data_IF_576879956473
#
_entry.id   IF_576879956473
#
_cell.length_a   1.000
_cell.length_b   1.000
_cell.length_c   1.000
_cell.angle_alpha   90.00
_cell.angle_beta   90.00
_cell.angle_gamma   90.00
#
_symmetry.space_group_name_H-M   'P 1'
#
loop_
_entity.id
_entity.type
_entity.pdbx_description
1 polymer ?
#
# COMPACT_ATOMS: atom_id res chain seq x y z
N UNK A 1 1.70 9.81 -3.68
CA UNK A 1 0.44 9.91 -3.86
C UNK A 1 0.02 8.52 -3.68
N UNK A 2 0.53 7.31 -3.34
CA UNK A 2 0.13 6.03 -3.64
C UNK A 2 0.46 5.72 -2.66
N UNK A 3 1.08 6.15 -1.05
CA UNK A 3 0.73 5.94 0.00
C UNK A 3 -0.25 5.97 0.71
N UNK A 4 -0.52 7.28 0.19
CA UNK A 4 -2.29 7.69 0.23
C UNK A 4 -3.47 7.00 0.25
N UNK A 5 -3.03 6.90 -1.47
CA UNK A 5 -4.37 5.29 -1.41
C UNK A 5 -3.99 3.74 -0.74
N UNK A 6 -2.78 3.52 -0.14
CA UNK A 6 -2.46 2.63 0.55
C UNK A 6 -3.05 3.13 1.81
N UNK A 7 -2.38 4.07 3.10
CA UNK A 7 -2.91 4.20 3.77
C UNK A 7 -4.50 4.34 4.17
N UNK A 8 -5.20 5.00 2.75
CA UNK A 8 -6.16 5.22 2.60
C UNK A 8 -7.60 4.05 2.83
N UNK A 9 -7.35 2.52 1.53
CA UNK A 9 -7.15 1.61 1.98
C UNK A 9 -6.97 0.81 2.94
N UNK A 10 -5.37 1.02 3.76
CA UNK A 10 -5.49 0.41 5.16
C UNK A 10 -6.01 1.18 5.72
N UNK A 11 -6.19 2.58 6.29
CA UNK A 11 -7.01 3.23 7.08
C UNK A 11 -8.40 3.14 6.77
N UNK A 12 -9.06 2.36 5.55
CA UNK A 12 -10.36 2.33 5.18
C UNK A 12 -10.80 0.50 6.20
N UNK A 13 -9.30 0.08 5.94
CA UNK A 13 -9.62 -0.97 6.50
C UNK A 13 -9.08 -1.47 7.68
N UNK A 14 -8.92 -0.54 8.42
CA UNK A 14 -7.95 -0.25 9.34
C UNK A 14 -8.42 0.54 11.02
N UNK A 15 -8.13 1.16 11.62
CA UNK A 15 -8.84 1.81 12.72
C UNK A 15 -8.86 3.13 12.70
N UNK A 16 -8.75 3.91 11.56
CA UNK A 16 -8.80 5.16 10.67
C UNK A 16 -9.88 5.26 9.35
N UNK A 17 -11.20 5.78 9.80
CA UNK A 17 -12.05 5.63 8.86
C UNK A 17 -11.84 7.15 7.74
N UNK A 18 -11.86 7.15 6.77
CA UNK A 18 -11.55 8.40 5.05
C UNK A 18 -11.82 9.39 6.38
N UNK A 19 -13.08 9.62 7.01
CA UNK A 19 -13.66 10.17 7.92
C UNK A 19 -12.64 11.14 8.95
N UNK A 20 -11.62 10.48 8.88
CA UNK A 20 -10.34 10.96 9.92
C UNK A 20 -8.88 11.75 9.42
N UNK A 21 -9.12 11.47 8.29
CA UNK A 21 -7.86 12.33 6.81
C UNK A 21 -8.54 12.96 6.72
N UNK A 22 -10.03 13.10 6.59
CA UNK A 22 -10.95 14.73 5.82
C UNK A 22 -11.37 15.25 7.05
N UNK A 23 -10.81 15.06 7.98
CA UNK A 23 -11.70 15.48 9.41
C UNK A 23 -10.32 16.16 10.51
N UNK A 24 -9.65 17.25 9.78
CA UNK A 24 -8.73 17.74 10.68
C UNK A 24 -9.80 18.98 11.00
N UNK A 25 -9.97 18.45 12.30
CA UNK A 25 -11.51 19.56 12.93
C UNK A 25 -10.98 21.30 12.35
N UNK A 26 -11.43 21.93 12.44
CA UNK A 26 -11.67 23.43 12.15
C UNK A 26 -10.27 24.02 13.47
N UNK A 27 -9.29 24.08 13.07
CA UNK A 27 -8.16 24.88 13.80
C UNK A 27 -9.00 26.26 14.04
N UNK A 28 -8.36 26.80 15.20
CA UNK A 28 -8.46 27.88 14.77
C UNK A 28 -7.71 28.95 14.95
N UNK A 29 -7.69 29.56 13.81
CA UNK A 29 -6.26 30.57 13.39
C UNK A 29 -6.54 31.35 14.76
N UNK A 30 -5.35 32.05 15.38
CA UNK A 30 -5.41 33.05 16.21
C UNK A 30 -5.35 34.42 15.03
N UNK A 31 -5.33 35.48 16.11
CA UNK A 31 -5.26 36.70 15.76
C UNK A 31 -3.82 37.00 15.03
N UNK A 32 -2.85 36.76 15.28
CA UNK A 32 -1.71 36.64 15.19
C UNK A 32 -1.50 35.94 13.18
N UNK A 33 -1.84 34.57 13.59
CA UNK A 33 -1.82 34.10 12.46
C UNK A 33 -2.60 34.85 11.36
N UNK A 34 -3.59 35.49 11.14
CA UNK A 34 -4.83 35.82 10.63
C UNK A 34 -3.91 36.99 10.13
N UNK A 35 -3.50 38.21 10.91
CA UNK A 35 -2.86 39.18 10.68
C UNK A 35 -1.47 38.69 9.73
N UNK A 36 -0.76 37.49 9.61
CA UNK A 36 0.78 37.51 9.46
C UNK A 36 1.74 37.33 10.12
N UNK A 37 1.28 37.54 11.23
CA UNK A 37 2.48 38.28 12.77
C UNK A 37 2.85 36.81 13.31
N UNK A 38 2.11 35.56 13.04
CA UNK A 38 2.74 34.30 13.61
C UNK A 38 2.94 33.57 12.15
N UNK A 39 4.09 32.57 12.37
CA UNK A 39 3.92 31.68 11.09
C UNK A 39 2.82 30.57 11.18
N UNK A 40 1.67 30.59 9.91
CA UNK A 40 0.90 29.43 10.45
C UNK A 40 0.84 28.59 8.80
N UNK A 41 0.35 27.22 8.78
CA UNK A 41 0.10 26.80 7.49
C UNK A 41 -0.92 27.09 6.88
N UNK A 42 -0.98 26.99 5.73
CA UNK A 42 -2.04 27.51 4.94
C UNK A 42 -2.67 28.99 5.67
N UNK A 43 -4.18 28.91 5.57
CA UNK A 43 -4.50 30.01 5.49
C UNK A 43 -6.13 29.75 6.06
N UNK A 44 -7.21 30.83 6.21
CA UNK A 44 -8.44 30.35 6.41
C UNK A 44 -9.28 29.77 5.38
N UNK A 45 -9.78 28.66 5.35
CA UNK A 45 -10.28 27.84 4.46
C UNK A 45 -11.25 28.43 3.44
N UNK A 46 -10.97 28.86 2.30
CA UNK A 46 -11.79 29.59 1.18
C UNK A 46 -12.18 28.70 0.33
N UNK A 47 -12.15 27.24 0.44
CA UNK A 47 -12.47 26.07 -0.55
C UNK A 47 -13.01 25.02 0.12
N UNK A 48 -14.07 24.19 -0.21
CA UNK A 48 -14.89 23.31 0.23
C UNK A 48 -13.41 22.03 0.85
N UNK A 49 -13.43 21.16 1.58
CA UNK A 49 -12.54 20.19 1.78
C UNK A 49 -12.96 19.06 0.63
N UNK A 50 -11.91 19.01 0.24
CA UNK A 50 -11.58 17.44 -0.87
C UNK A 50 -10.63 16.55 -0.65
N UNK A 51 -9.98 15.76 -0.93
CA UNK A 51 -9.04 14.62 -1.22
C UNK A 51 -9.37 13.65 -2.53
N UNK A 52 -8.36 14.26 -3.08
CA UNK A 52 -7.97 13.58 -4.64
C UNK A 52 -6.69 12.26 -4.51
N UNK A 53 -7.36 11.65 -5.08
CA UNK A 53 -6.41 10.46 -4.91
C UNK A 53 -6.43 10.16 -6.37
N UNK A 54 -4.95 9.50 -7.05
CA UNK A 54 -4.78 8.81 -8.34
C UNK A 54 -3.73 8.23 -8.42
N UNK A 55 -4.04 7.66 -9.67
CA UNK A 55 -3.00 6.51 -10.08
C UNK A 55 -2.88 6.57 -11.74
N UNK A 56 -1.41 6.70 -12.14
CA UNK A 56 -1.29 6.99 -13.58
C UNK A 56 -0.54 5.50 -13.93
N UNK A 57 -1.28 4.93 -15.14
CA UNK A 57 -0.56 3.95 -15.40
C UNK A 57 -0.67 3.46 -16.70
N UNK A 58 0.74 3.58 -17.44
CA UNK A 58 0.60 2.74 -19.12
C UNK A 58 -0.73 2.86 -19.72
N UNK A 59 -1.74 1.42 -19.36
CA UNK A 59 -2.81 1.05 -19.67
C UNK A 59 -3.89 1.75 -19.64
N UNK A 60 -4.02 2.25 -18.31
CA UNK A 60 -5.24 3.06 -17.76
C UNK A 60 -4.83 3.69 -16.34
N UNK A 61 -5.66 4.41 -16.23
CA UNK A 61 -5.52 5.31 -14.94
C UNK A 61 -6.77 6.16 -14.35
N UNK A 62 -6.51 6.29 -12.95
CA UNK A 62 -7.58 6.24 -12.33
C UNK A 62 -7.46 7.21 -11.68
N UNK A 63 -8.66 7.92 -10.67
CA UNK A 63 -8.82 9.37 -9.74
C UNK A 63 -10.39 9.42 -9.12
N UNK A 64 -10.01 9.45 -8.12
CA UNK A 64 -11.13 9.38 -7.09
C UNK A 64 -11.69 11.00 -6.47
N UNK A 65 -12.16 11.34 -6.22
CA UNK A 65 -12.42 12.63 -5.60
C UNK A 65 -13.65 12.55 -4.56
N UNK A 66 -12.86 12.78 -3.16
CA UNK A 66 -13.89 12.84 -2.32
C UNK A 66 -13.59 14.11 -1.80
N UNK A 67 -15.35 14.47 -0.99
CA UNK A 67 -15.16 15.88 -0.50
C UNK A 67 -16.43 15.33 0.41
N UNK A 68 -17.25 16.51 1.18
CA UNK A 68 -18.05 16.62 2.56
C UNK A 68 -19.45 16.82 1.80
N UNK A 69 -20.46 16.29 2.56
CA UNK A 69 -21.78 16.42 2.01
C UNK A 69 -21.57 17.42 2.06
N UNK A 70 -23.50 17.96 1.31
CA UNK A 70 -23.78 19.23 1.20
C UNK A 70 -24.38 19.29 2.40
N UNK A 71 -24.41 20.36 3.19
CA UNK A 71 -24.88 20.17 4.21
C UNK A 71 -27.14 20.06 4.08
N UNK A 72 -27.14 19.21 5.02
CA UNK A 72 -28.44 19.00 5.00
C UNK A 72 -28.85 19.22 6.52
N UNK A 73 -29.82 20.09 6.73
CA UNK A 73 -30.47 20.27 7.65
C UNK A 73 -30.51 18.63 8.22
N UNK A 74 -30.73 17.91 9.52
CA UNK A 74 -31.05 16.81 9.96
C UNK A 74 -30.11 15.74 10.10
N UNK A 75 -28.66 16.17 9.65
CA UNK A 75 -28.19 14.98 9.36
C UNK A 75 -26.80 14.46 11.12
N UNK A 76 -26.61 13.40 11.41
CA UNK A 76 -25.79 13.99 12.02
C UNK A 76 -24.19 13.03 11.35
N UNK A 77 -24.18 12.81 10.27
CA UNK A 77 -22.99 12.10 9.23
C UNK A 77 -22.74 13.39 8.50
N UNK A 78 -22.67 15.00 8.57
CA UNK A 78 -21.94 16.08 7.93
C UNK A 78 -20.91 15.93 7.77
N UNK A 79 -19.84 15.10 8.47
CA UNK A 79 -18.43 14.95 8.39
C UNK A 79 -17.99 13.66 7.78
N UNK A 80 -19.27 12.54 7.38
CA UNK A 80 -18.78 11.27 6.09
C UNK A 80 -18.78 11.71 4.76
N UNK A 81 -17.20 11.67 4.43
CA UNK A 81 -16.86 12.14 3.20
C UNK A 81 -17.55 10.72 1.75
N UNK A 82 -17.80 11.88 1.19
CA UNK A 82 -18.68 11.45 -0.35
C UNK A 82 -17.70 11.23 -1.68
N UNK A 83 -17.70 10.66 -2.12
CA UNK A 83 -17.44 10.46 -3.70
C UNK A 83 -18.13 11.44 -4.30
N UNK A 84 -17.55 12.39 -4.73
CA UNK A 84 -18.37 13.21 -5.72
C UNK A 84 -17.67 12.61 -7.21
N UNK A 85 -16.54 12.35 -7.32
CA UNK A 85 -16.02 12.00 -8.69
C UNK A 85 -15.26 10.42 -8.64
N UNK A 86 -15.22 9.77 -9.63
CA UNK A 86 -14.41 8.66 -9.90
C UNK A 86 -14.15 8.18 -11.35
N UNK A 87 -13.22 8.41 -11.69
CA UNK A 87 -13.12 8.20 -13.54
C UNK A 87 -11.43 7.05 -13.63
N UNK A 88 -11.80 6.47 -14.90
CA UNK A 88 -11.07 5.78 -15.46
C UNK A 88 -10.46 6.23 -16.73
N UNK A 89 -9.48 6.53 -17.40
CA UNK A 89 -9.06 6.99 -18.83
C UNK A 89 -7.64 6.04 -18.91
N UNK A 90 -7.40 6.20 -20.51
CA UNK A 90 -6.50 5.26 -21.23
C UNK A 90 -5.08 6.15 -20.92
N UNK A 91 -3.79 5.27 -20.55
CA UNK A 91 -2.23 6.17 -20.87
C UNK A 91 -2.27 7.00 -19.27
N UNK A 92 -1.34 8.03 -19.16
CA UNK A 92 -1.39 8.04 -17.97
C UNK A 92 -1.71 9.94 -18.03
N UNK A 93 -1.89 10.52 -18.69
CA UNK A 93 -1.99 12.00 -18.66
C UNK A 93 -3.57 11.62 -19.16
N UNK A 94 -4.63 12.35 -18.24
CA UNK A 94 -6.25 12.70 -18.17
C UNK A 94 -6.02 13.41 -19.67
N UNK A 95 -6.95 13.01 -20.34
CA UNK A 95 -7.93 13.36 -21.26
C UNK A 95 -9.19 13.04 -21.81
N UNK A 96 -10.08 14.13 -21.61
CA UNK A 96 -11.58 13.97 -21.78
C UNK A 96 -12.27 13.09 -22.85
N UNK A 97 -11.26 13.29 -23.95
CA UNK A 97 -11.36 12.17 -25.54
C UNK A 97 -10.77 10.68 -24.68
N UNK A 98 -10.10 10.37 -24.05
CA UNK A 98 -9.72 9.27 -23.37
C UNK A 98 -10.22 8.25 -22.27
N UNK A 99 -11.65 9.16 -21.70
CA UNK A 99 -12.06 8.76 -20.61
C UNK A 99 -12.98 7.76 -21.04
N UNK A 100 -12.67 6.49 -20.28
CA UNK A 100 -13.74 5.26 -20.12
C UNK A 100 -14.79 5.09 -19.87
N UNK A 101 -15.07 5.25 -18.10
CA UNK A 101 -15.58 5.52 -17.17
C UNK A 101 -15.69 6.47 -16.39
N UNK A 102 -16.62 7.39 -16.53
CA UNK A 102 -16.96 8.66 -15.19
C UNK A 102 -18.27 8.22 -14.17
N UNK A 103 -18.03 8.41 -13.66
CA UNK A 103 -19.23 8.29 -12.54
C UNK A 103 -18.73 9.54 -11.39
N UNK A 104 -20.28 10.38 -11.36
CA UNK A 104 -20.36 12.00 -10.96
C UNK A 104 -21.45 11.53 -10.13
N UNK A 105 -21.30 11.23 -9.12
CA UNK A 105 -22.18 11.19 -7.68
C UNK A 105 -23.14 9.94 -7.55
N UNK A 106 -24.12 9.67 -7.80
CA UNK A 106 -25.07 8.52 -7.89
C UNK A 106 -25.13 7.78 -9.27
N UNK A 107 -24.44 8.30 -10.64
CA UNK A 107 -24.55 7.62 -11.50
C UNK A 107 -23.26 7.44 -12.37
N UNK A 108 -23.00 6.38 -12.74
CA UNK A 108 -21.80 5.36 -13.31
C UNK A 108 -21.92 5.56 -15.17
N UNK A 109 -21.14 5.83 -16.06
CA UNK A 109 -21.12 5.36 -16.98
C UNK A 109 -20.23 4.80 -17.78
N UNK A 110 -20.02 4.08 -18.73
CA UNK A 110 -19.08 3.74 -19.41
C UNK A 110 -18.97 3.99 -21.00
N UNK A 111 -17.80 3.97 -21.42
CA UNK A 111 -18.35 3.88 -23.18
C UNK A 111 -18.29 2.56 -23.43
N UNK A 112 -18.81 2.04 -25.07
CA UNK A 112 -19.33 0.89 -25.38
C UNK A 112 -18.19 0.98 -26.07
N UNK A 113 -18.21 -0.23 -27.20
CA UNK A 113 -17.15 -0.38 -28.53
C UNK A 113 -17.00 0.76 -29.51
N UNK A 114 -18.61 1.13 -29.22
CA UNK A 114 -18.49 2.29 -30.65
C UNK A 114 -18.37 3.28 -30.14
N UNK A 115 -17.55 4.20 -28.53
CA UNK A 115 -17.70 5.25 -27.55
C UNK A 115 -18.54 6.08 -27.67
N UNK A 116 -19.89 5.32 -27.63
CA UNK A 116 -20.89 5.80 -27.04
C UNK A 116 -20.63 5.94 -25.56
N UNK A 117 -21.59 6.79 -24.81
CA UNK A 117 -22.03 6.65 -23.65
C UNK A 117 -22.93 5.90 -23.23
N UNK A 118 -23.06 4.70 -22.24
CA UNK A 118 -24.15 4.02 -21.79
C UNK A 118 -23.85 4.26 -20.38
N UNK A 119 -24.90 3.80 -19.64
CA UNK A 119 -25.38 3.97 -18.03
C UNK A 119 -25.11 2.94 -17.60
N UNK A 120 -23.85 2.07 -16.67
CA UNK A 120 -24.43 1.11 -15.88
C UNK A 120 -24.70 1.18 -14.89
N UNK A 121 -25.10 2.18 -13.92
CA UNK A 121 -25.73 2.47 -12.51
C UNK A 121 -26.01 4.10 -12.70
N UNK A 122 -27.48 3.95 -11.99
CA UNK A 122 -28.02 4.92 -12.00
C UNK A 122 -28.04 5.65 -10.23
N UNK A 123 -27.59 4.50 -9.43
CA UNK A 123 -28.34 4.31 -7.70
C UNK A 123 -26.80 4.18 -7.43
N UNK A 124 -25.40 4.31 -7.51
CA UNK A 124 -24.58 3.77 -6.67
C UNK A 124 -24.25 4.49 -5.55
N UNK A 125 -24.54 3.94 -3.93
CA UNK A 125 -24.06 5.23 -3.44
C UNK A 125 -22.76 5.99 -3.12
N UNK A 126 -23.40 7.19 -2.25
CA UNK A 126 -21.86 7.84 -2.72
C UNK A 126 -21.00 7.84 -1.87
N UNK A 127 -21.00 6.86 -1.16
CA UNK A 127 -20.28 6.40 -0.46
C UNK A 127 -19.52 4.71 -0.87
N UNK A 128 -19.89 4.29 -1.67
CA UNK A 128 -19.21 3.09 -2.64
C UNK A 128 -18.85 3.01 -3.65
N UNK A 129 -17.21 2.68 -3.67
CA UNK A 129 -16.50 3.28 -5.30
C UNK A 129 -17.42 2.61 -6.38
N UNK A 130 -17.29 2.80 -7.50
CA UNK A 130 -17.40 2.11 -8.51
C UNK A 130 -16.58 0.65 -8.87
N UNK A 131 -15.36 0.79 -8.39
CA UNK A 131 -14.79 -0.38 -8.42
C UNK A 131 -15.05 -1.70 -7.84
N UNK A 132 -15.99 -0.96 -6.82
CA UNK A 132 -16.17 -2.54 -5.98
C UNK A 132 -17.70 -2.96 -6.33
N UNK A 133 -18.64 -1.76 -7.05
CA UNK A 133 -19.76 -1.89 -7.48
C UNK A 133 -20.27 -2.21 -8.91
N UNK A 134 -19.73 -1.77 -9.67
CA UNK A 134 -19.80 -1.48 -10.94
C UNK A 134 -18.68 -2.02 -11.77
N UNK A 135 -18.33 -3.32 -11.55
CA UNK A 135 -16.76 -3.40 -12.09
C UNK A 135 -17.19 -5.26 -13.04
N UNK A 136 -18.23 -4.67 -13.87
CA UNK A 136 -18.47 -6.30 -14.61
C UNK A 136 -17.32 -6.39 -15.92
N UNK A 137 -17.40 -7.29 -15.82
CA UNK A 137 -16.25 -8.12 -17.16
C UNK A 137 -16.69 -7.80 -18.27
N UNK A 138 -17.92 -7.65 -18.69
CA UNK A 138 -18.36 -7.45 -19.92
C UNK A 138 -18.69 -6.01 -20.18
N UNK A 139 -19.64 -5.17 -19.47
CA UNK A 139 -19.83 -3.61 -19.44
C UNK A 139 -18.40 -2.68 -19.13
N UNK A 140 -17.95 -3.19 -18.28
CA UNK A 140 -16.96 -2.47 -17.82
C UNK A 140 -15.32 -3.10 -17.81
N UNK A 141 -14.27 -3.11 -18.90
CA UNK A 141 -13.83 -4.03 -18.65
C UNK A 141 -12.62 -3.53 -17.96
N UNK A 142 -12.60 -2.54 -18.13
CA UNK A 142 -11.40 -1.25 -17.75
C UNK A 142 -11.59 -1.71 -16.20
N UNK A 143 -12.86 -1.50 -15.64
CA UNK A 143 -13.08 -1.50 -14.25
C UNK A 143 -12.41 -2.81 -13.43
N UNK A 144 -12.95 -3.69 -14.18
CA UNK A 144 -12.66 -4.87 -14.16
C UNK A 144 -11.29 -5.21 -13.55
N UNK A 145 -10.66 -4.94 -14.57
CA UNK A 145 -9.32 -5.12 -14.65
C UNK A 145 -8.36 -4.42 -13.75
N UNK A 146 -8.79 -3.01 -13.89
CA UNK A 146 -8.02 -2.16 -12.72
C UNK A 146 -8.53 -2.50 -11.37
N UNK A 147 -9.76 -3.10 -11.11
CA UNK A 147 -10.12 -3.80 -9.88
C UNK A 147 -8.87 -4.62 -9.35
N UNK A 148 -9.03 -5.71 -10.46
CA UNK A 148 -8.06 -6.75 -10.16
C UNK A 148 -6.51 -6.63 -9.68
N UNK A 149 -5.75 -5.83 -10.47
CA UNK A 149 -4.77 -4.76 -10.66
C UNK A 149 -4.54 -3.85 -8.96
N UNK A 150 -5.53 -3.76 -8.32
CA UNK A 150 -5.05 -2.95 -7.52
C UNK A 150 -5.45 -3.91 -6.50
N UNK A 151 -6.51 -4.75 -6.45
CA UNK A 151 -6.69 -6.03 -5.38
C UNK A 151 -5.59 -6.89 -5.57
N UNK A 152 -4.65 -6.75 -6.23
CA UNK A 152 -3.34 -7.41 -6.10
C UNK A 152 -1.79 -6.77 -5.37
N UNK A 153 -2.42 -5.73 -5.11
CA UNK A 153 -1.49 -4.56 -4.23
C UNK A 153 -1.29 -5.53 -2.92
N UNK A 154 -0.15 -5.14 -2.75
CA UNK A 154 0.12 -5.71 -1.18
C UNK A 154 0.82 -4.04 -0.09
N UNK A 155 0.54 -4.47 0.81
CA UNK A 155 0.51 -3.04 1.73
C UNK A 155 1.78 -4.29 3.10
N UNK A 156 2.12 -4.22 3.72
CA UNK A 156 3.10 -4.21 4.75
C UNK A 156 3.33 -3.18 5.69
N UNK A 157 2.68 -2.88 6.20
CA UNK A 157 2.67 -1.74 6.84
C UNK A 157 3.58 -2.04 8.53
N UNK A 158 3.40 -2.87 8.95
CA UNK A 158 4.51 -3.73 10.35
C UNK A 158 3.71 -4.89 10.80
N UNK A 159 4.66 -5.84 10.24
CA UNK A 159 4.27 -7.19 11.20
C UNK A 159 4.56 -7.38 12.11
N UNK A 160 3.64 -7.53 13.16
CA UNK A 160 3.67 -7.97 14.70
C UNK A 160 4.51 -9.09 15.02
N UNK A 161 5.35 -8.96 16.13
CA UNK A 161 6.17 -9.80 16.47
C UNK A 161 6.62 -9.50 17.91
N UNK A 162 5.57 -9.28 18.68
CA UNK A 162 5.26 -9.19 19.97
C UNK A 162 4.92 -10.54 20.44
N UNK A 163 4.33 -11.25 21.71
CA UNK A 163 4.26 -12.34 21.89
C UNK A 163 3.13 -13.34 21.48
N UNK A 164 2.16 -12.03 21.46
CA UNK A 164 1.15 -12.35 21.32
C UNK A 164 0.49 -12.54 19.64
N UNK A 165 2.03 -12.50 18.99
CA UNK A 165 1.95 -12.46 17.14
C UNK A 165 1.11 -13.14 16.43
N UNK A 166 0.42 -13.24 15.41
CA UNK A 166 -0.26 -14.10 14.64
C UNK A 166 0.89 -15.18 13.82
N UNK A 167 2.41 -14.71 13.61
CA UNK A 167 3.47 -15.37 12.94
C UNK A 167 4.69 -15.97 13.89
N UNK A 168 3.76 -15.76 15.17
CA UNK A 168 4.61 -16.58 15.98
C UNK A 168 4.05 -17.48 16.33
N UNK A 169 2.81 -18.40 16.04
CA UNK A 169 2.05 -19.37 16.43
C UNK A 169 1.36 -20.32 15.16
N UNK A 170 1.61 -21.62 15.49
CA UNK A 170 1.48 -22.97 14.62
C UNK A 170 -0.23 -22.46 13.97
N UNK A 171 -0.51 -22.46 12.52
CA UNK A 171 -1.15 -22.12 11.51
C UNK A 171 -2.03 -23.50 10.89
N UNK A 172 -2.80 -23.25 10.27
CA UNK A 172 -3.81 -24.36 9.30
C UNK A 172 -2.75 -24.52 8.09
N UNK A 173 -2.22 -25.24 7.68
CA UNK A 173 -1.58 -25.48 6.87
C UNK A 173 -2.08 -25.37 5.01
N UNK A 174 -2.43 -24.41 4.89
CA UNK A 174 -2.45 -24.37 3.01
C UNK A 174 -1.67 -23.41 2.62
N UNK A 175 -2.21 -24.22 1.20
CA UNK A 175 -0.56 -23.39 0.32
C UNK A 175 -0.67 -21.81 0.25
N UNK A 176 -0.35 -21.08 0.72
CA UNK A 176 -0.58 -19.43 0.50
C UNK A 176 1.02 -18.98 -0.93
N UNK A 177 0.27 -18.64 -1.75
CA UNK A 177 0.95 -17.95 -2.44
C UNK A 177 1.39 -16.63 -2.56
N UNK A 178 1.03 -15.98 -2.04
CA UNK A 178 1.08 -14.63 -1.07
C UNK A 178 0.78 -14.42 0.44
N UNK A 179 2.31 -13.65 1.09
CA UNK A 179 1.87 -13.71 2.47
C UNK A 179 0.89 -12.68 3.33
N UNK A 180 -0.01 -13.21 4.25
CA UNK A 180 -0.91 -12.06 4.96
C UNK A 180 -0.04 -11.37 5.34
N UNK A 181 -1.22 -10.17 5.06
CA UNK A 181 -0.39 -8.73 5.90
C UNK A 181 0.01 -8.33 7.38
N UNK A 182 -0.34 -9.86 8.18
CA UNK A 182 -0.12 -9.62 9.57
C UNK A 182 1.07 -10.86 9.55
N UNK A 183 1.58 -11.65 8.81
CA UNK A 183 2.48 -12.45 8.83
C UNK A 183 1.64 -14.09 9.36
N UNK A 184 0.69 -14.05 9.53
CA UNK A 184 -0.47 -15.31 10.23
C UNK A 184 0.11 -16.69 10.06
N UNK A 185 0.13 -16.44 8.15
CA UNK A 185 0.51 -17.98 7.41
C UNK A 185 2.49 -18.03 6.87
N UNK A 186 3.00 -17.32 7.58
CA UNK A 186 4.48 -17.54 7.28
C UNK A 186 5.06 -18.96 7.40
N UNK A 187 4.71 -19.98 8.27
CA UNK A 187 4.93 -21.29 7.71
C UNK A 187 4.67 -21.73 6.36
N UNK A 188 3.32 -21.78 6.54
CA UNK A 188 2.67 -22.16 4.84
C UNK A 188 3.47 -21.38 3.75
N UNK A 189 3.49 -19.74 3.30
CA UNK A 189 3.98 -19.28 2.73
C UNK A 189 5.72 -19.58 2.83
N UNK A 190 6.42 -20.34 3.74
CA UNK A 190 7.74 -20.39 3.29
C UNK A 190 7.67 -21.82 2.80
N UNK A 191 6.53 -22.54 3.17
CA UNK A 191 6.88 -23.47 2.60
C UNK A 191 5.96 -23.72 1.29
N UNK A 192 5.49 -23.32 0.82
CA UNK A 192 4.77 -22.74 -0.34
C UNK A 192 6.25 -22.12 -1.63
N UNK A 193 7.07 -21.06 -0.83
CA UNK A 193 8.28 -20.88 -1.71
C UNK A 193 9.08 -22.18 -1.88
N UNK A 194 9.33 -22.95 -1.33
CA UNK A 194 10.02 -23.89 -1.03
C UNK A 194 9.53 -25.43 -1.76
N UNK A 195 8.35 -25.45 -2.40
CA UNK A 195 7.68 -26.12 -3.16
C UNK A 195 7.38 -25.81 -4.23
N UNK A 196 7.08 -24.62 -4.83
CA UNK A 196 6.50 -24.11 -5.56
C UNK A 196 7.23 -22.92 -6.40
N UNK A 197 8.12 -22.22 -5.51
CA UNK A 197 8.70 -20.99 -5.73
C UNK A 197 10.21 -21.09 -5.96
N UNK A 198 11.05 -19.76 -5.61
CA UNK A 198 12.52 -20.18 -5.66
C UNK A 198 12.93 -20.60 -4.38
N UNK A 199 13.05 -21.87 -4.35
CA UNK A 199 13.59 -22.56 -3.16
C UNK A 199 15.25 -22.01 -2.71
N UNK A 200 15.46 -22.16 -3.83
CA UNK A 200 17.04 -21.92 -3.77
C UNK A 200 17.53 -20.50 -3.66
N UNK A 201 16.44 -19.28 -4.34
CA UNK A 201 16.62 -18.01 -3.44
C UNK A 201 16.91 -17.95 -2.04
N UNK A 202 15.40 -18.75 -1.77
CA UNK A 202 15.22 -18.30 -0.21
C UNK A 202 16.12 -19.05 0.70
N UNK A 203 16.76 -20.32 0.32
CA UNK A 203 18.39 -20.54 1.08
C UNK A 203 19.25 -19.49 1.17
N UNK A 204 19.23 -18.77 -0.54
CA UNK A 204 20.56 -18.00 -0.61
C UNK A 204 19.93 -16.42 0.03
N UNK A 205 18.79 -16.03 0.82
CA UNK A 205 18.67 -14.89 1.13
C UNK A 205 18.99 -15.22 3.12
N UNK A 206 18.12 -16.70 3.03
CA UNK A 206 18.22 -17.02 4.53
C UNK A 206 20.23 -17.26 5.04
N UNK A 207 21.26 -17.69 4.47
CA UNK A 207 22.46 -17.62 4.60
C UNK A 207 23.05 -16.75 4.07
N UNK A 208 22.32 -15.54 3.95
CA UNK A 208 23.00 -13.88 3.50
C UNK A 208 22.63 -13.26 4.84
N UNK A 209 21.12 -13.23 5.01
CA UNK A 209 21.12 -12.95 6.73
C UNK A 209 21.78 -13.77 8.24
N UNK A 210 21.82 -15.38 7.75
CA UNK A 210 22.08 -15.78 8.75
C UNK A 210 22.76 -16.61 8.53
N UNK A 211 23.76 -16.86 8.16
CA UNK A 211 25.26 -17.85 7.93
C UNK A 211 24.80 -19.22 8.39
N UNK A 212 24.74 -20.29 8.15
CA UNK A 212 24.41 -21.66 8.60
C UNK A 212 23.36 -21.44 9.13
N UNK A 213 22.46 -21.25 9.06
CA UNK A 213 20.78 -21.10 9.35
C UNK A 213 19.89 -21.86 8.27
N UNK A 214 19.14 -22.25 8.81
CA UNK A 214 18.19 -23.82 8.43
C UNK A 214 17.32 -23.67 8.71
N UNK A 215 15.93 -23.29 7.95
CA UNK A 215 14.17 -23.46 7.97
C UNK A 215 13.52 -24.07 7.78
N UNK A 216 12.92 -24.85 8.10
CA UNK A 216 11.87 -26.02 7.77
C UNK A 216 10.48 -25.86 8.66
N UNK A 217 9.46 -26.84 7.83
CA UNK A 217 8.25 -26.82 8.48
C UNK A 217 7.93 -28.13 8.90
N UNK A 218 7.52 -28.14 10.21
CA UNK A 218 6.99 -28.93 10.99
C UNK A 218 5.29 -29.24 10.93
N UNK A 219 5.28 -30.62 10.51
CA UNK A 219 3.89 -30.78 10.68
C UNK A 219 2.91 -31.44 11.32
N UNK A 220 2.61 -31.03 12.11
CA UNK A 220 1.73 -31.79 13.39
C UNK A 220 0.04 -31.24 13.21
N UNK A 221 -0.93 -32.30 13.18
CA UNK A 221 -2.46 -32.48 12.57
C UNK A 221 -3.13 -31.43 12.22
N UNK A 222 -2.23 -31.26 10.88
CA UNK A 222 -2.58 -30.02 9.44
C UNK A 222 -2.51 -28.80 10.00
N UNK A 223 -1.89 -28.85 11.19
CA UNK A 223 -1.08 -27.18 11.39
C UNK A 223 0.54 -27.07 10.84
N UNK A 224 1.11 -26.18 10.59
CA UNK A 224 2.51 -25.83 9.81
C UNK A 224 2.76 -24.87 11.31
N UNK A 225 4.38 -25.40 11.59
CA UNK A 225 5.17 -24.56 12.46
C UNK A 225 6.75 -24.33 12.20
N UNK A 226 7.04 -22.96 11.90
CA UNK A 226 8.25 -22.87 11.04
C UNK A 226 9.32 -23.36 12.35
N UNK A 227 10.25 -24.24 12.06
CA UNK A 227 11.75 -24.12 13.14
C UNK A 227 12.64 -23.80 12.29
N UNK A 228 13.56 -22.96 13.22
CA UNK A 228 14.47 -22.05 13.05
C UNK A 228 16.36 -22.89 13.66
N UNK A 229 16.98 -23.79 13.11
CA UNK A 229 18.09 -24.28 13.15
C UNK A 229 19.14 -23.42 12.56
N UNK A 230 20.09 -23.03 13.56
CA UNK A 230 21.28 -22.25 13.66
C UNK A 230 22.62 -23.17 14.46
N UNK A 231 23.80 -23.44 13.38
CA UNK A 231 25.13 -23.95 13.57
C UNK A 231 25.18 -23.22 15.20
N UNK A 232 25.21 -24.54 16.10
CA UNK A 232 25.72 -23.71 17.39
C UNK A 232 24.29 -23.96 18.52
N UNK A 233 23.42 -24.39 18.25
CA UNK A 233 22.38 -24.24 18.48
C UNK A 233 22.35 -26.38 18.86
N UNK A 234 21.47 -26.42 20.09
CA UNK A 234 21.40 -28.24 20.67
C UNK A 234 19.89 -28.60 19.45
N UNK A 235 19.20 -27.40 19.55
CA UNK A 235 17.79 -27.83 18.88
C UNK A 235 17.51 -26.79 18.21
N UNK A 236 16.46 -26.85 17.26
CA UNK A 236 15.82 -26.00 16.68
C UNK A 236 14.74 -25.53 17.33
N UNK A 237 14.66 -24.03 17.26
CA UNK A 237 13.96 -22.68 17.66
C UNK A 237 12.52 -23.02 17.50
N UNK A 238 11.57 -23.02 18.12
CA UNK A 238 10.04 -22.45 17.62
C UNK A 238 10.26 -21.01 17.09
N UNK A 239 9.21 -21.22 16.18
CA UNK A 239 8.91 -19.34 15.54
C UNK A 239 8.69 -18.31 17.02
N UNK A 240 8.00 -19.15 18.12
CA UNK A 240 7.25 -18.21 19.20
C UNK A 240 8.54 -17.97 20.14
N UNK A 241 9.92 -18.86 20.03
CA UNK A 241 11.25 -18.54 20.46
C UNK A 241 12.04 -17.47 19.88
N UNK A 242 11.73 -17.14 18.73
CA UNK A 242 12.36 -16.43 17.97
C UNK A 242 12.90 -14.83 18.25
N UNK A 243 13.52 -14.34 18.11
CA UNK A 243 13.81 -12.82 18.35
C UNK A 243 13.06 -12.21 17.40
N UNK A 244 12.80 -10.90 17.98
CA UNK A 244 11.57 -9.88 16.96
C UNK A 244 11.91 -9.73 15.53
N UNK A 245 13.35 -9.03 15.92
CA UNK A 245 13.92 -8.51 14.50
C UNK A 245 14.35 -10.33 13.30
N UNK A 246 14.79 -11.29 13.64
CA UNK A 246 14.78 -12.65 12.90
C UNK A 246 13.35 -12.85 12.77
N UNK A 247 12.42 -12.74 13.34
CA UNK A 247 11.13 -13.30 12.95
C UNK A 247 10.22 -12.36 11.92
N UNK A 248 10.46 -10.78 11.94
CA UNK A 248 10.57 -10.07 11.36
C UNK A 248 11.21 -10.25 9.82
N UNK A 249 12.74 -10.50 9.78
CA UNK A 249 13.24 -10.87 8.18
C UNK A 249 12.72 -11.76 7.91
N UNK A 250 12.30 -13.30 8.56
CA UNK A 250 11.71 -14.00 8.16
C UNK A 250 10.20 -13.76 7.24
N UNK A 251 9.38 -13.12 7.74
CA UNK A 251 8.37 -12.78 7.35
C UNK A 251 8.43 -11.62 5.54
N UNK A 252 9.70 -11.03 6.13
CA UNK A 252 9.89 -10.17 4.86
C UNK A 252 10.67 -10.83 4.04
N UNK A 253 11.49 -11.86 4.30
CA UNK A 253 11.77 -13.12 3.61
C UNK A 253 10.27 -13.96 2.63
N UNK A 254 9.25 -14.16 3.17
CA UNK A 254 8.65 -14.65 2.82
C UNK A 254 7.76 -13.66 1.78
N UNK A 255 7.34 -12.55 2.20
CA UNK A 255 6.56 -11.39 1.20
C UNK A 255 7.38 -11.33 0.19
N UNK A 256 8.72 -11.09 -0.15
CA UNK A 256 9.32 -10.29 -0.75
C UNK A 256 9.42 -11.71 -2.08
N UNK A 257 9.75 -12.51 -1.62
CA UNK A 257 9.87 -14.08 -2.15
C UNK A 257 9.05 -14.98 -2.84
N UNK A 258 7.32 -14.35 -2.39
CA UNK A 258 6.20 -14.73 -3.02
C UNK A 258 6.29 -15.40 -4.75
N UNK A 259 5.95 -16.75 -4.92
CA UNK A 259 5.50 -17.43 -6.03
C UNK A 259 5.04 -16.60 -6.90
N UNK A 260 3.82 -15.71 -6.46
CA UNK A 260 3.09 -14.99 -6.88
C UNK A 260 3.21 -13.87 -6.95
N UNK A 261 4.45 -13.02 -7.42
CA UNK A 261 4.77 -11.26 -6.94
C UNK A 261 3.30 -10.07 -7.34
N UNK A 262 2.72 -9.61 -6.58
CA UNK A 262 2.06 -8.39 -6.80
C UNK A 262 2.88 -7.47 -7.62
N UNK A 263 1.76 -6.88 -8.37
CA UNK A 263 2.57 -5.78 -9.39
C UNK A 263 3.13 -4.27 -8.58
N UNK A 264 2.81 -4.20 -6.92
CA UNK A 264 3.18 -3.09 -6.13
C UNK A 264 2.74 -3.86 -5.12
N UNK A 265 3.91 -3.53 -4.07
CA UNK A 265 4.14 -4.04 -3.20
C UNK A 265 4.84 -2.85 -2.14
N UNK A 266 4.40 -2.49 -0.85
CA UNK A 266 4.69 -0.92 -0.43
C UNK A 266 5.04 -1.79 1.17
N UNK A 267 6.27 -1.48 1.23
CA UNK A 267 6.58 -1.40 2.92
C UNK A 267 7.25 -0.20 3.58
N UNK A 268 6.58 -0.65 4.73
CA UNK A 268 6.76 1.07 5.45
C UNK A 268 7.80 0.24 6.95
N UNK A 269 8.80 1.04 6.84
CA UNK A 269 9.75 1.08 7.38
C UNK A 269 10.65 -0.37 7.67
N UNK A 270 10.35 -1.01 6.76
CA UNK A 270 10.82 -2.73 6.85
C UNK A 270 12.15 -3.19 8.08
N UNK A 271 13.11 -1.89 8.11
CA UNK A 271 13.99 -2.00 8.64
C UNK A 271 13.95 -2.34 10.39
N UNK A 272 12.69 -1.45 10.84
CA UNK A 272 12.04 -1.30 12.09
C UNK A 272 12.23 -2.97 12.89
N UNK A 273 13.30 -2.89 14.05
CA UNK A 273 13.71 -3.79 15.10
C UNK A 273 14.03 -5.02 14.38
N UNK A 274 14.85 -4.69 13.36
CA UNK A 274 16.28 -5.90 12.71
C UNK A 274 17.46 -5.29 13.21
N UNK A 275 18.07 -5.92 13.20
CA UNK A 275 20.07 -5.54 13.51
C UNK A 275 20.46 -5.02 12.68
N UNK A 276 21.41 -3.48 12.66
CA UNK A 276 21.97 -3.23 11.61
C UNK A 276 22.40 -4.14 10.71
N UNK A 277 23.51 -5.39 11.08
CA UNK A 277 23.78 -6.07 10.45
C UNK A 277 22.72 -7.13 9.23
N UNK A 278 21.73 -6.95 9.54
CA UNK A 278 20.56 -7.26 8.75
C UNK A 278 20.35 -6.87 7.74
N UNK A 279 20.56 -5.14 7.35
CA UNK A 279 19.94 -4.28 6.29
C UNK A 279 21.03 -4.76 5.16
N UNK A 280 21.88 -4.98 4.97
CA UNK A 280 22.81 -5.13 3.78
C UNK A 280 21.94 -6.52 3.22
N UNK A 281 21.40 -7.46 3.73
CA UNK A 281 20.98 -8.56 3.37
C UNK A 281 19.39 -8.28 3.24
N UNK A 282 18.92 -6.98 3.95
CA UNK A 282 17.35 -7.02 3.38
C UNK A 282 17.56 -5.62 1.84
N UNK A 283 18.21 -5.12 2.17
CA UNK A 283 18.55 -4.54 0.47
C UNK A 283 18.44 -4.96 -0.25
N UNK A 284 19.56 -6.21 -0.47
CA UNK A 284 19.42 -7.21 -1.60
C UNK A 284 18.15 -8.11 -1.79
N UNK A 285 17.77 -8.87 -0.67
CA UNK A 285 16.47 -8.98 -1.21
C UNK A 285 15.30 -8.15 -1.93
N UNK A 286 15.27 -6.93 -1.73
CA UNK A 286 14.14 -5.91 -2.06
C UNK A 286 14.84 -5.53 -3.23
N UNK A 287 16.10 -5.35 -3.46
CA UNK A 287 16.49 -5.29 -4.83
C UNK A 287 15.75 -6.33 -5.80
N UNK A 288 16.26 -7.57 -5.14
CA UNK A 288 16.12 -8.82 -5.78
C UNK A 288 14.47 -8.64 -7.02
N UNK A 289 13.55 -8.74 -5.51
CA UNK A 289 11.82 -8.75 -5.40
C UNK A 289 11.96 -7.54 -6.32
N UNK A 290 12.51 -6.43 -6.42
CA UNK A 290 12.02 -5.27 -7.71
C UNK A 290 12.00 -5.54 -9.10
N UNK A 291 12.86 -6.61 -9.11
CA UNK A 291 13.14 -7.26 -10.80
C UNK A 291 11.54 -7.66 -11.43
N UNK A 292 11.02 -7.91 -10.16
CA UNK A 292 9.42 -8.42 -10.95
C UNK A 292 8.33 -7.76 -9.95
N UNK A 293 8.56 -6.66 -9.15
CA UNK A 293 7.68 -6.30 -8.71
C UNK A 293 7.60 -4.83 -8.12
N UNK A 294 7.00 -3.79 -8.32
CA UNK A 294 7.18 -2.22 -8.28
C UNK A 294 7.34 -2.32 -6.62
N UNK A 295 8.46 -1.91 -6.06
CA UNK A 295 8.64 -1.59 -4.27
C UNK A 295 8.49 -0.31 -4.48
N UNK A 296 7.59 -0.40 -3.12
CA UNK A 296 7.26 1.47 -2.71
C UNK A 296 7.91 1.29 -1.06
N UNK A 297 9.32 1.73 -0.47
CA UNK A 297 9.70 1.42 0.57
C UNK A 297 9.83 2.87 1.31
N UNK A 298 8.82 3.56 2.32
CA UNK A 298 8.95 4.02 3.43
C UNK A 298 10.17 3.96 4.26
N UNK A 299 11.58 4.62 4.74
CA UNK A 299 12.33 4.31 5.50
C UNK A 299 12.80 5.40 6.35
N UNK A 300 13.34 5.54 7.62
CA UNK A 300 13.57 6.29 8.27
C UNK A 300 15.65 5.63 8.35
N UNK A 301 15.74 4.58 8.17
CA UNK A 301 17.42 4.26 7.81
C UNK A 301 18.36 4.84 6.92
N UNK A 302 19.47 5.75 7.05
CA UNK A 302 20.24 6.44 6.34
C UNK A 302 21.11 4.92 5.73
N UNK A 303 21.52 3.84 6.57
CA UNK A 303 21.94 2.97 5.73
C UNK A 303 21.27 2.23 4.71
N UNK A 304 19.89 2.14 4.97
CA UNK A 304 19.41 1.10 4.17
C UNK A 304 18.88 2.06 2.92
N UNK A 305 18.56 3.53 2.84
CA UNK A 305 18.18 4.23 1.98
C UNK A 305 19.57 4.44 0.87
N UNK A 306 20.88 4.51 2.09
CA UNK A 306 22.58 4.25 1.15
C UNK A 306 22.22 3.16 0.24
N UNK A 307 21.84 1.94 0.66
CA UNK A 307 22.43 0.74 -0.39
C UNK A 307 21.61 0.55 -0.98
N UNK A 308 19.73 0.76 -0.92
CA UNK A 308 19.01 0.80 -1.85
C UNK A 308 19.45 2.13 -3.28
N UNK A 309 19.80 3.48 -3.06
CA UNK A 309 20.15 4.31 -3.68
C UNK A 309 21.60 3.74 -4.73
N UNK A 310 22.10 2.65 -4.32
CA UNK A 310 23.20 2.35 -5.27
C UNK A 310 23.08 1.71 -6.34
N UNK A 311 21.65 1.51 -6.52
CA UNK A 311 21.08 0.57 -7.63
C UNK A 311 20.25 1.94 -8.51
N UNK A 312 20.92 2.15 -10.32
CA UNK A 312 20.67 2.90 -10.08
C UNK A 312 18.48 3.50 -10.99
N UNK A 313 17.85 2.08 -10.81
CA UNK A 313 16.96 1.84 -11.04
C UNK A 313 15.94 2.49 -9.61
N UNK A 314 16.99 2.41 -8.59
CA UNK A 314 16.16 3.37 -7.70
C UNK A 314 15.58 4.51 -7.69
N UNK A 315 14.82 5.28 -7.34
CA UNK A 315 14.31 6.76 -6.94
C UNK A 315 13.54 6.77 -6.09
N UNK A 316 14.55 7.53 -5.81
CA UNK A 316 14.80 8.72 -3.89
C UNK A 316 14.03 9.92 -4.19
N UNK A 317 13.24 9.55 -3.11
CA UNK A 317 11.65 10.60 -3.04
C UNK A 317 12.26 11.12 -1.38
N UNK A 318 12.95 12.32 -1.05
CA UNK A 318 12.98 13.33 0.48
C UNK A 318 11.92 13.75 0.62
N UNK A 319 11.35 13.36 1.78
CA UNK A 319 10.52 14.32 2.90
C UNK A 319 10.77 15.19 3.46
N UNK A 320 10.54 16.10 3.55
CA UNK A 320 10.84 17.39 5.11
C UNK A 320 9.39 17.68 5.20
N UNK A 321 9.43 18.41 6.48
CA UNK A 321 8.24 19.43 6.70
C UNK A 321 8.66 20.56 7.43
N UNK A 322 7.78 20.82 6.97
CA UNK A 322 7.66 22.92 7.09
C UNK A 322 6.40 23.51 7.34
N UNK A 323 6.55 23.85 8.62
CA UNK A 323 5.17 24.28 9.46
C UNK A 323 4.33 23.38 9.31
N UNK A 324 4.68 21.97 9.68
CA UNK A 324 3.68 21.25 9.75
C UNK A 324 3.48 20.55 8.11
N UNK A 325 3.27 21.04 6.82
CA UNK A 325 3.15 20.66 5.72
C UNK A 325 4.27 19.60 5.32
N UNK A 326 4.32 18.78 5.04
CA UNK A 326 5.18 17.84 4.00
C UNK A 326 5.78 17.96 2.39
N UNK A 327 6.76 18.09 2.48
CA UNK A 327 7.20 18.76 1.21
C UNK A 327 8.34 18.00 0.50
N UNK A 328 8.26 17.66 -0.86
CA UNK A 328 9.61 16.74 -0.91
C UNK A 328 10.73 18.10 -1.50
N UNK A 329 11.79 17.48 -0.94
CA UNK A 329 13.38 17.85 -1.39
C UNK A 329 13.42 17.33 -2.60
N UNK A 330 14.40 18.64 -2.94
CA UNK A 330 14.97 18.55 -4.43
C UNK A 330 14.55 17.92 -5.40
N UNK A 331 13.04 17.96 -5.83
CA UNK A 331 12.26 18.20 -6.78
C UNK A 331 11.44 19.51 -6.92
N UNK A 332 11.63 19.98 -8.07
CA UNK A 332 11.73 21.12 -8.68
C UNK A 332 10.44 21.25 -9.23
N UNK A 333 9.46 22.27 -8.92
CA UNK A 333 7.66 22.04 -9.31
C UNK A 333 7.82 21.85 -10.72
N UNK A 334 8.34 21.84 -11.54
CA UNK A 334 8.31 21.69 -13.11
C UNK A 334 8.96 20.03 -13.40
N UNK A 335 9.42 19.50 -12.22
CA UNK A 335 9.80 18.16 -12.29
C UNK A 335 8.69 17.13 -11.97
N UNK A 336 7.64 17.51 -11.25
CA UNK A 336 6.60 17.22 -10.57
C UNK A 336 5.59 17.02 -12.17
N UNK A 337 5.30 15.44 -12.55
CA UNK A 337 4.10 15.60 -13.67
C UNK A 337 2.84 16.36 -13.30
N UNK A 338 2.74 17.39 -14.40
CA UNK A 338 1.26 18.18 -14.53
C UNK A 338 0.27 16.93 -14.20
N UNK A 339 -0.33 16.25 -12.82
CA UNK A 339 -1.31 15.74 -12.84
C UNK A 339 -2.48 16.65 -12.97
N UNK A 340 -3.67 16.75 -14.42
CA UNK A 340 -4.69 17.40 -14.72
C UNK A 340 -5.62 16.38 -13.71
N UNK A 341 -6.00 16.88 -12.98
CA UNK A 341 -7.42 16.43 -12.21
C UNK A 341 -8.55 16.69 -13.40
N UNK A 342 -9.50 15.68 -13.12
CA UNK A 342 -10.97 15.21 -13.91
C UNK A 342 -11.99 17.59 -13.11
N UNK A 343 -12.63 17.94 -14.12
CA UNK A 343 -13.24 18.76 -13.25
C UNK A 343 -14.41 17.85 -12.81
N UNK A 344 -14.95 18.98 -11.57
CA UNK A 344 -16.41 18.01 -10.90
C UNK A 344 -17.59 18.13 -11.93
#
# INVERSE_FOLDING_TARGET
>A
SDTALGSAAGSIAGEGSLASVLWAGPEQFSRGMIQGDEPVQGGPRKNRVNLRLGIAGDDSSYAIDFGLPAPVARTLFDGDPEIKREVIWIGETYHHSRLMIDRTGPVVKARDDSGAWQVLNRHLPVFDSMLARSSDPILAPEAFALREHIRSWRFYDQFRTDRDAPSRQAQIGTRTLVLHHDGRDLPAAWQTILEIGDAAGLGRVLADAFPGAEVFIERDGGRFALKFHQRGLLRPLDQWELSDGTLRYLCLAAALLTPRPPTLMILNEPETSLHPELLPALARLMLRAAETTQLWVTSHSDVLISLLQENPVCNHLRLTKRLGETQLLDVSAADIPAWRWPNR
#
